data_IF_886684539813
#
_entry.id   IF_886684539813
#
_cell.length_a   1.000
_cell.length_b   1.000
_cell.length_c   1.000
_cell.angle_alpha   90.00
_cell.angle_beta   90.00
_cell.angle_gamma   90.00
#
_symmetry.space_group_name_H-M   'P 1'
#
loop_
_entity.id
_entity.type
_entity.pdbx_description
1 polymer ?
#
# COMPACT_ATOMS: atom_id res chain seq x y z
N UNK A 1 -31.02 20.37 -31.16
CA UNK A 1 -31.29 21.97 -30.97
C UNK A 1 -30.58 22.79 -31.64
N UNK A 2 -30.45 24.64 -32.16
CA UNK A 2 -29.78 25.12 -32.94
C UNK A 2 -28.23 25.45 -32.52
N UNK A 3 -27.13 25.86 -33.21
CA UNK A 3 -25.70 25.85 -32.50
C UNK A 3 -26.00 26.67 -31.66
N UNK A 4 -25.68 26.34 -29.83
CA UNK A 4 -25.04 27.24 -29.02
C UNK A 4 -26.21 26.54 -28.12
N UNK A 5 -27.30 25.60 -28.48
CA UNK A 5 -28.45 25.23 -27.52
C UNK A 5 -28.27 23.70 -26.97
N UNK A 6 -28.60 23.59 -25.68
CA UNK A 6 -28.91 22.14 -25.61
C UNK A 6 -29.86 21.97 -24.26
N UNK A 7 -30.12 20.61 -23.65
CA UNK A 7 -30.93 20.08 -22.96
C UNK A 7 -32.08 19.91 -23.93
N UNK A 8 -32.86 18.81 -23.61
CA UNK A 8 -34.11 18.39 -24.04
C UNK A 8 -35.03 18.68 -24.92
N UNK A 9 -35.14 20.30 -24.28
CA UNK A 9 -36.30 21.35 -24.54
C UNK A 9 -35.66 22.58 -25.20
N UNK A 10 -34.07 22.17 -25.26
CA UNK A 10 -33.31 23.20 -26.34
C UNK A 10 -33.49 24.62 -25.33
N UNK A 11 -33.32 24.69 -23.81
CA UNK A 11 -33.52 25.86 -23.52
C UNK A 11 -32.30 26.09 -22.54
N UNK A 12 -31.20 25.17 -22.75
CA UNK A 12 -30.05 25.13 -21.83
C UNK A 12 -28.69 25.47 -23.04
N UNK A 13 -27.67 25.68 -22.03
CA UNK A 13 -26.42 25.47 -22.61
C UNK A 13 -26.37 23.88 -22.95
N UNK A 14 -25.36 23.91 -24.18
CA UNK A 14 -24.82 22.58 -24.96
C UNK A 14 -23.83 21.72 -23.26
N UNK A 15 -24.02 20.24 -23.64
CA UNK A 15 -23.12 19.87 -23.01
C UNK A 15 -21.77 20.04 -22.51
N UNK A 16 -21.31 20.42 -21.78
CA UNK A 16 -19.41 20.95 -21.27
C UNK A 16 -19.68 22.28 -21.61
N UNK A 17 -20.69 23.17 -20.83
CA UNK A 17 -21.15 24.68 -21.21
C UNK A 17 -22.34 24.77 -19.96
N UNK A 18 -21.76 26.10 -20.10
CA UNK A 18 -22.91 26.98 -18.63
C UNK A 18 -23.24 28.49 -18.62
N UNK A 19 -23.70 29.01 -18.27
CA UNK A 19 -24.68 30.52 -18.14
C UNK A 19 -26.03 30.08 -18.85
N UNK A 20 -25.85 31.36 -19.37
CA UNK A 20 -27.18 31.91 -19.94
C UNK A 20 -27.16 31.96 -21.56
N UNK A 21 -27.77 30.61 -22.19
CA UNK A 21 -28.27 30.47 -23.46
C UNK A 21 -28.10 31.69 -24.43
N UNK A 22 -29.48 32.75 -24.15
CA UNK A 22 -29.37 33.81 -25.10
C UNK A 22 -28.47 34.85 -25.05
N UNK A 23 -27.28 34.97 -23.69
CA UNK A 23 -25.85 35.87 -23.81
C UNK A 23 -24.82 35.03 -24.22
N UNK A 24 -24.85 34.04 -23.88
CA UNK A 24 -23.65 33.42 -24.47
C UNK A 24 -23.07 31.98 -23.34
N UNK A 25 -23.07 31.07 -24.00
CA UNK A 25 -22.51 29.48 -23.03
C UNK A 25 -20.76 29.88 -22.73
N UNK A 26 -20.39 29.79 -21.42
CA UNK A 26 -19.16 29.73 -21.09
C UNK A 26 -19.05 28.16 -21.02
N UNK A 27 -17.57 27.71 -21.57
CA UNK A 27 -17.03 26.27 -21.47
C UNK A 27 -17.32 26.02 -19.21
N UNK A 28 -17.72 24.67 -19.49
CA UNK A 28 -16.93 24.54 -18.35
C UNK A 28 -15.72 23.75 -18.19
N UNK A 29 -14.53 24.03 -17.17
CA UNK A 29 -13.28 23.96 -16.64
C UNK A 29 -12.87 22.85 -16.08
N UNK A 30 -13.61 21.57 -16.30
CA UNK A 30 -13.96 20.50 -15.99
C UNK A 30 -12.55 19.44 -16.43
N UNK A 31 -12.09 18.24 -15.45
CA UNK A 31 -11.25 17.49 -15.66
C UNK A 31 -11.75 16.42 -16.42
N UNK A 32 -11.61 15.79 -18.19
CA UNK A 32 -12.46 14.86 -19.21
C UNK A 32 -12.65 13.51 -18.42
N UNK A 33 -11.49 13.16 -17.36
CA UNK A 33 -11.64 11.86 -17.02
C UNK A 33 -12.29 12.13 -15.81
N UNK A 34 -12.35 13.00 -14.74
CA UNK A 34 -12.52 12.76 -13.52
C UNK A 34 -14.11 13.24 -13.00
N UNK A 35 -14.49 13.87 -14.12
CA UNK A 35 -15.72 14.25 -14.79
C UNK A 35 -16.71 12.95 -15.31
N UNK A 36 -18.32 13.19 -14.45
CA UNK A 36 -19.57 12.48 -15.19
C UNK A 36 -19.91 13.00 -16.56
N UNK A 37 -20.39 12.16 -17.52
CA UNK A 37 -21.18 12.50 -18.62
C UNK A 37 -22.08 13.40 -18.03
N UNK A 38 -22.06 14.83 -19.00
CA UNK A 38 -22.41 16.06 -18.43
C UNK A 38 -21.69 17.34 -18.47
N UNK A 39 -21.02 17.23 -17.90
CA UNK A 39 -19.60 18.06 -17.28
C UNK A 39 -19.86 18.86 -16.25
N UNK A 40 -20.48 20.14 -16.39
CA UNK A 40 -21.04 20.41 -15.01
C UNK A 40 -22.76 21.33 -14.97
N UNK A 41 -22.59 21.76 -13.80
CA UNK A 41 -23.97 22.53 -13.40
C UNK A 41 -24.22 23.83 -14.63
N UNK A 42 -24.94 23.74 -15.16
CA UNK A 42 -25.45 24.82 -16.24
C UNK A 42 -25.65 25.57 -15.61
N UNK A 43 -26.40 26.24 -14.07
CA UNK A 43 -26.26 27.80 -13.77
C UNK A 43 -24.96 27.88 -12.87
N UNK A 44 -24.21 26.86 -12.13
CA UNK A 44 -23.25 27.56 -11.77
C UNK A 44 -22.12 27.22 -12.27
N UNK A 45 -21.81 26.05 -13.14
CA UNK A 45 -20.22 25.86 -13.51
C UNK A 45 -19.55 24.90 -12.73
N UNK A 46 -20.09 24.27 -11.96
CA UNK A 46 -20.11 23.28 -10.56
C UNK A 46 -19.70 21.94 -11.41
N UNK A 47 -18.97 21.20 -11.63
CA UNK A 47 -17.78 20.08 -12.37
C UNK A 47 -18.46 18.25 -11.00
N UNK A 48 -19.83 17.76 -12.40
CA UNK A 48 -19.89 16.80 -11.56
C UNK A 48 -19.11 15.30 -11.41
N UNK A 49 -18.27 15.59 -9.87
CA UNK A 49 -17.09 14.38 -10.57
C UNK A 49 -17.46 13.42 -10.26
N UNK A 50 -16.94 12.36 -10.23
CA UNK A 50 -16.61 10.88 -10.09
C UNK A 50 -16.64 10.46 -8.83
N UNK A 51 -17.08 9.04 -8.35
CA UNK A 51 -16.96 8.86 -6.84
C UNK A 51 -15.16 8.69 -6.74
N UNK A 52 -14.60 9.26 -5.97
CA UNK A 52 -13.76 8.84 -5.54
C UNK A 52 -12.63 10.31 -5.64
N UNK A 53 -13.40 11.03 -6.25
CA UNK A 53 -12.89 12.60 -6.79
C UNK A 53 -13.08 13.58 -6.69
N UNK A 54 -12.37 14.58 -6.26
CA UNK A 54 -13.09 16.18 -5.71
C UNK A 54 -12.38 16.82 -6.04
N UNK A 55 -12.17 17.87 -6.00
CA UNK A 55 -11.65 19.57 -6.14
C UNK A 55 -12.93 20.17 -7.49
N UNK A 56 -12.47 21.46 -7.64
CA UNK A 56 -13.33 22.38 -8.43
C UNK A 56 -12.72 21.71 -9.99
N UNK A 57 -12.49 21.33 -10.34
CA UNK A 57 -12.12 20.64 -11.62
C UNK A 57 -12.49 19.14 -11.70
N UNK A 58 -12.24 18.73 -10.54
CA UNK A 58 -12.56 17.24 -10.09
C UNK A 58 -11.34 16.39 -11.33
N UNK A 59 -10.01 17.10 -10.71
CA UNK A 59 -8.87 16.59 -10.88
C UNK A 59 -7.99 16.24 -9.48
N UNK A 60 -8.47 15.80 -8.35
CA UNK A 60 -7.38 15.35 -7.39
C UNK A 60 -8.53 13.95 -6.53
N UNK A 61 -7.82 13.31 -5.92
CA UNK A 61 -8.84 12.52 -5.39
C UNK A 61 -9.54 12.62 -3.99
N UNK A 62 -10.37 12.33 -3.74
CA UNK A 62 -11.45 12.79 -2.30
C UNK A 62 -10.73 12.43 -1.00
N UNK A 63 -10.68 12.70 -0.13
CA UNK A 63 -10.40 11.73 1.21
C UNK A 63 -10.76 10.38 1.68
N UNK A 64 -10.13 9.37 2.07
CA UNK A 64 -10.19 8.11 2.01
C UNK A 64 -9.77 7.51 0.67
N UNK A 65 -9.19 8.49 -0.58
CA UNK A 65 -8.79 7.80 -1.70
C UNK A 65 -7.46 8.16 -1.70
N UNK A 66 -6.78 7.28 -2.10
CA UNK A 66 -4.93 7.47 -2.60
C UNK A 66 -4.65 8.56 -3.56
N UNK A 67 -3.57 8.73 -3.16
CA UNK A 67 -3.53 10.11 -4.44
C UNK A 67 -3.16 9.87 -5.88
N UNK A 68 -3.37 8.71 -6.60
CA UNK A 68 -3.04 8.41 -7.67
C UNK A 68 -4.13 8.57 -8.42
N UNK A 69 -4.14 9.75 -8.71
CA UNK A 69 -5.45 10.36 -9.70
C UNK A 69 -5.22 10.07 -11.25
N UNK A 70 -5.78 9.53 -12.19
CA UNK A 70 -6.95 9.58 -12.46
C UNK A 70 -8.05 7.50 -11.71
N UNK A 71 -6.93 7.09 -11.16
CA UNK A 71 -7.85 5.41 -10.49
C UNK A 71 -8.32 6.47 -9.56
N UNK A 72 -7.66 7.12 -7.96
CA UNK A 72 -8.46 7.32 -6.95
C UNK A 72 -9.10 6.25 -6.15
N UNK A 73 -7.83 4.76 -6.01
CA UNK A 73 -8.42 3.68 -5.21
C UNK A 73 -8.24 3.81 -4.20
N UNK A 74 -9.27 3.28 -3.48
CA UNK A 74 -9.22 3.31 -1.79
C UNK A 74 -8.03 3.43 -1.27
N UNK A 75 -7.55 4.15 -0.25
CA UNK A 75 -6.42 3.87 0.77
C UNK A 75 -6.67 2.54 1.82
N UNK A 76 -5.58 1.98 2.12
CA UNK A 76 -5.44 0.74 2.89
C UNK A 76 -6.30 1.07 4.09
N UNK A 77 -6.67 0.10 4.71
CA UNK A 77 -7.65 0.23 6.19
C UNK A 77 -6.28 1.04 7.44
N UNK A 78 -5.40 0.99 7.36
CA UNK A 78 -4.68 1.48 7.97
C UNK A 78 -4.76 3.31 8.27
N UNK A 79 -4.75 4.23 6.91
CA UNK A 79 -5.23 5.28 6.40
C UNK A 79 -6.73 5.79 7.67
N UNK A 80 -7.63 4.84 7.13
CA UNK A 80 -9.35 5.28 7.84
C UNK A 80 -8.87 4.76 9.56
N UNK A 81 -7.68 3.88 10.02
CA UNK A 81 -7.46 4.33 11.43
C UNK A 81 -6.46 5.14 11.96
N UNK A 82 -5.79 5.77 11.53
CA UNK A 82 -5.33 7.10 11.18
C UNK A 82 -5.93 8.40 11.40
N UNK A 83 -6.33 8.38 10.00
CA UNK A 83 -7.25 9.51 9.86
C UNK A 83 -8.54 9.70 10.93
N UNK A 84 -9.35 8.65 11.27
CA UNK A 84 -9.81 8.91 12.41
C UNK A 84 -9.56 9.15 14.03
N UNK A 85 -8.19 8.38 14.23
CA UNK A 85 -7.35 9.16 15.15
C UNK A 85 -7.04 10.31 15.29
N UNK A 86 -6.66 10.79 14.23
CA UNK A 86 -6.29 12.25 13.86
C UNK A 86 -7.28 12.96 13.95
N UNK A 87 -8.26 12.88 13.79
CA UNK A 87 -9.54 13.26 13.98
C UNK A 87 -9.65 13.43 15.22
N UNK A 88 -10.04 12.21 16.16
CA UNK A 88 -10.55 12.79 17.66
C UNK A 88 -9.51 13.13 18.34
N UNK A 89 -8.09 13.48 17.49
CA UNK A 89 -7.16 14.37 18.69
C UNK A 89 -7.41 15.60 18.12
N UNK A 90 -7.56 15.69 17.21
CA UNK A 90 -7.94 17.62 16.44
C UNK A 90 -9.28 17.94 17.56
N UNK A 91 -10.49 17.24 17.54
CA UNK A 91 -11.62 17.48 18.05
C UNK A 91 -11.07 17.33 19.57
N UNK A 92 -10.07 16.77 20.48
CA UNK A 92 -9.40 16.81 21.51
C UNK A 92 -9.02 18.16 21.48
N UNK A 93 -8.36 18.57 20.76
CA UNK A 93 -7.36 19.60 20.71
C UNK A 93 -7.99 20.75 21.10
N UNK A 94 -9.23 21.20 19.91
CA UNK A 94 -10.22 22.08 19.45
C UNK A 94 -10.92 21.76 21.15
N UNK A 95 -11.50 21.32 21.47
CA UNK A 95 -12.17 21.05 23.17
C UNK A 95 -10.91 21.80 24.17
N UNK A 96 -10.00 21.60 24.19
CA UNK A 96 -8.85 21.65 25.26
C UNK A 96 -8.35 23.34 24.86
N UNK A 97 -8.34 23.96 23.76
CA UNK A 97 -7.70 24.87 22.72
C UNK A 97 -9.47 26.14 23.76
N UNK A 98 -10.58 25.33 23.21
CA UNK A 98 -11.92 26.35 23.83
C UNK A 98 -12.04 25.85 25.40
N UNK A 99 -11.53 25.39 26.09
CA UNK A 99 -11.33 25.57 27.80
C UNK A 99 -10.48 26.93 28.48
N UNK A 100 -9.71 27.37 27.30
CA UNK A 100 -8.79 28.32 27.67
C UNK A 100 -9.67 29.18 27.36
N UNK A 101 -9.91 30.28 28.23
CA UNK A 101 -10.49 31.42 27.98
C UNK A 101 -9.26 32.42 26.62
N UNK A 102 -9.53 32.69 25.40
CA UNK A 102 -8.45 34.07 25.16
C UNK A 102 -8.00 34.42 26.13
N UNK A 103 -6.69 34.45 26.71
CA UNK A 103 -6.09 35.55 27.55
C UNK A 103 -5.47 36.72 26.46
N UNK A 104 -5.63 38.03 26.19
CA UNK A 104 -4.95 39.37 25.38
C UNK A 104 -3.88 39.06 26.30
N UNK A 105 -2.48 38.72 25.68
CA UNK A 105 -1.59 39.06 26.05
C UNK A 105 -0.24 37.97 25.92
N UNK A 106 1.00 38.13 25.13
CA UNK A 106 1.78 36.98 24.62
C UNK A 106 2.49 36.94 25.54
N UNK A 107 4.06 36.31 25.57
CA UNK A 107 4.83 35.28 26.57
C UNK A 107 6.17 36.63 27.48
N UNK A 108 5.38 37.23 27.85
CA UNK A 108 6.03 38.11 28.66
C UNK A 108 5.62 38.23 30.25
N UNK A 109 5.38 36.96 31.21
CA UNK A 109 5.52 37.53 32.70
C UNK A 109 5.38 36.38 32.92
N UNK A 110 6.47 35.21 32.56
CA UNK A 110 6.91 33.97 33.92
C UNK A 110 7.57 34.90 35.18
N UNK A 111 8.51 35.70 35.01
CA UNK A 111 9.10 35.75 35.83
C UNK A 111 8.76 36.11 37.28
N UNK A 112 7.33 37.14 37.35
CA UNK A 112 6.35 37.53 38.57
C UNK A 112 6.00 36.18 39.10
N UNK A 113 5.65 34.49 38.98
CA UNK A 113 5.49 33.75 39.41
C UNK A 113 6.23 33.25 40.64
N UNK A 114 7.76 33.38 40.27
CA UNK A 114 9.01 32.99 40.78
C UNK A 114 9.22 33.95 42.13
N UNK A 115 9.08 35.06 41.63
CA UNK A 115 9.25 36.15 42.49
C UNK A 115 7.90 36.03 43.88
N UNK A 116 6.28 35.95 43.33
CA UNK A 116 5.16 35.62 44.02
C UNK A 116 5.65 34.54 45.05
N UNK A 117 6.18 33.39 44.24
CA UNK A 117 6.62 31.92 45.19
C UNK A 117 7.01 32.69 46.36
N UNK A 118 8.19 32.77 46.32
CA UNK A 118 9.53 33.45 46.98
C UNK A 118 8.93 34.43 48.15
N UNK A 119 7.85 35.32 48.14
CA UNK A 119 7.19 36.73 49.00
C UNK A 119 6.19 35.52 49.71
N UNK A 120 5.47 34.66 49.39
CA UNK A 120 4.42 33.69 50.56
C UNK A 120 5.34 32.97 51.13
N UNK A 121 6.60 32.48 50.76
CA UNK A 121 6.99 31.60 51.55
C UNK A 121 8.20 32.51 52.54
N UNK A 122 8.52 33.89 52.20
CA UNK A 122 9.14 34.53 53.24
C UNK A 122 8.17 34.98 54.38
N UNK A 123 6.22 34.80 54.10
CA UNK A 123 5.24 35.83 54.63
C UNK A 123 4.38 34.20 55.48
N UNK A 124 5.05 32.82 55.37
CA UNK A 124 4.44 31.93 55.91
C UNK A 124 5.36 31.44 56.92
N UNK A 125 6.95 31.68 57.64
CA UNK A 125 7.16 31.66 58.33
C UNK A 125 6.78 32.24 59.38
N UNK A 126 7.22 31.97 60.81
CA UNK A 126 6.21 32.81 61.84
C UNK A 126 7.70 33.69 62.56
N UNK A 127 7.09 34.62 63.17
CA UNK A 127 8.14 35.42 63.72
C UNK A 127 8.92 34.64 64.78
N UNK A 128 10.24 34.66 64.64
CA UNK A 128 11.13 33.71 65.78
C UNK A 128 10.65 34.20 67.59
N UNK A 129 10.99 35.39 67.66
CA UNK A 129 10.15 36.15 68.80
C UNK A 129 9.43 35.41 69.63
N UNK A 130 8.42 35.87 69.89
CA UNK A 130 7.25 35.48 70.83
C UNK A 130 7.01 33.78 70.73
N UNK A 131 7.70 32.97 70.13
CA UNK A 131 7.63 31.52 70.70
C UNK A 131 8.73 31.07 71.60
N UNK A 132 10.05 31.60 71.10
CA UNK A 132 11.17 31.54 71.99
C UNK A 132 10.60 32.42 73.08
N UNK A 133 10.27 33.41 73.63
CA UNK A 133 9.60 34.15 74.93
C UNK A 133 8.66 33.46 75.41
N UNK A 134 8.05 33.01 74.63
CA UNK A 134 6.68 31.81 75.62
C UNK A 134 7.38 30.32 76.09
N UNK A 135 8.37 29.78 75.12
CA UNK A 135 9.18 28.59 75.76
C UNK A 135 10.04 28.89 76.83
N UNK A 136 10.77 30.25 76.67
CA UNK A 136 11.82 30.83 77.69
C UNK A 136 11.19 31.24 78.44
N UNK A 137 10.49 31.97 79.04
CA UNK A 137 9.20 32.18 80.20
C UNK A 137 8.12 30.58 80.86
N UNK A 138 8.51 29.84 79.90
CA UNK A 138 7.86 28.52 80.77
C UNK A 138 8.84 27.46 81.66
N UNK A 139 9.97 27.52 81.32
CA UNK A 139 11.10 26.88 81.48
C UNK A 139 12.08 28.08 82.59
N UNK A 140 11.56 29.48 82.86
CA UNK A 140 11.67 29.90 84.15
C UNK A 140 10.41 29.57 85.44
N UNK A 141 9.26 29.17 84.61
CA UNK A 141 8.23 29.26 85.71
C UNK A 141 8.60 27.54 85.93
N UNK A 142 8.97 27.07 85.75
CA UNK A 142 9.36 25.30 86.20
C UNK A 142 10.80 25.58 87.02
N UNK A 143 11.97 26.29 86.47
CA UNK A 143 12.74 26.69 87.31
C UNK A 143 12.07 27.12 88.56
N UNK A 144 11.47 28.03 88.72
CA UNK A 144 10.90 28.74 90.11
C UNK A 144 9.70 27.43 91.43
N UNK A 145 9.12 26.67 90.28
CA UNK A 145 8.34 25.47 91.00
C UNK A 145 9.56 24.58 91.69
N UNK A 146 10.69 24.26 90.81
CA UNK A 146 11.32 23.45 91.62
C UNK A 146 12.01 23.95 92.66
N UNK A 147 12.35 25.26 92.36
CA UNK A 147 13.12 25.84 93.86
C UNK A 147 12.12 26.16 95.13
N UNK A 148 10.94 25.92 94.81
CA UNK A 148 9.80 26.45 95.68
C UNK A 148 9.73 24.71 96.56
N UNK A 149 10.07 23.99 95.09
CA UNK A 149 9.70 22.23 95.93
C UNK A 149 10.50 21.70 96.87
N UNK A 150 12.14 22.76 96.84
CA UNK A 150 13.23 22.37 97.11
C UNK A 150 13.25 23.16 98.25
N UNK A 151 12.42 24.28 98.80
CA UNK A 151 12.66 25.15 100.07
C UNK A 151 10.89 24.27 100.59
N UNK A 152 10.19 24.10 100.14
CA UNK A 152 9.58 23.60 100.72
C UNK A 152 9.43 22.04 101.54
N UNK A 153 10.57 21.48 100.77
CA UNK A 153 11.16 20.39 101.90
C UNK A 153 11.94 20.64 102.90
N UNK A 154 12.19 22.03 102.89
CA UNK A 154 12.98 22.19 104.55
C UNK A 154 12.48 22.90 105.46
N UNK A 155 11.23 23.28 105.62
CA UNK A 155 9.98 23.85 105.75
C UNK A 155 8.90 22.95 106.83
N UNK A 156 8.92 22.76 108.31
CA UNK A 156 8.18 22.08 109.24
C UNK A 156 6.68 21.83 108.54
N UNK A 157 5.80 20.84 108.66
CA UNK A 157 4.59 20.84 108.20
C UNK A 157 3.47 21.65 109.04
N UNK A 158 4.13 22.27 109.80
CA UNK A 158 2.84 23.21 110.75
C UNK A 158 2.68 24.57 110.24
N UNK A 159 3.59 24.93 109.20
CA UNK A 159 3.26 26.51 108.54
C UNK A 159 3.45 26.36 107.10
N UNK A 160 2.96 25.27 105.91
CA UNK A 160 2.52 25.13 104.72
C UNK A 160 1.33 26.17 104.56
N UNK A 161 1.45 27.33 103.94
CA UNK A 161 -0.24 27.77 102.93
C UNK A 161 -0.03 26.95 102.07
N UNK A 162 -1.46 26.71 102.08
CA UNK A 162 -2.16 25.73 100.87
C UNK A 162 -2.30 26.43 99.44
N UNK A 163 -1.99 28.00 99.88
CA UNK A 163 -3.10 28.74 98.76
C UNK A 163 -1.76 28.97 97.44
N UNK A 164 -0.56 28.41 97.94
CA UNK A 164 0.40 29.49 96.38
C UNK A 164 0.84 28.46 95.65
N UNK A 165 0.56 27.21 96.11
CA UNK A 165 1.00 25.53 95.17
C UNK A 165 -0.30 25.82 94.75
N UNK A 166 -1.68 25.69 95.24
CA UNK A 166 -2.60 26.17 94.11
C UNK A 166 -2.78 27.21 93.02
N UNK A 167 -2.44 28.13 93.56
CA UNK A 167 -2.24 29.59 92.23
C UNK A 167 -1.39 28.85 90.96
N UNK A 168 -0.22 28.38 91.91
CA UNK A 168 0.67 27.82 90.70
C UNK A 168 -0.02 26.82 89.39
N UNK A 169 -0.45 26.06 90.06
CA UNK A 169 -1.13 25.15 89.14
C UNK A 169 -2.54 25.69 88.29
N UNK A 170 -3.16 26.25 88.63
CA UNK A 170 -4.39 27.05 88.46
C UNK A 170 -3.36 28.31 86.94
N UNK A 171 -2.72 28.54 87.47
CA UNK A 171 -1.56 29.45 86.11
C UNK A 171 -1.06 28.27 85.09
N UNK A 172 -0.76 27.29 85.84
CA UNK A 172 -0.38 26.38 84.64
C UNK A 172 -1.47 26.16 83.30
N UNK A 173 -2.36 25.64 84.31
CA UNK A 173 -3.92 25.20 83.44
C UNK A 173 -4.60 26.31 82.55
N UNK A 174 -4.34 27.55 83.10
CA UNK A 174 -4.31 28.74 82.33
C UNK A 174 -3.42 28.79 81.09
N UNK A 175 -2.28 28.50 81.03
CA UNK A 175 -1.26 28.50 80.49
C UNK A 175 -1.57 27.32 79.02
N UNK A 176 -2.15 26.36 79.38
CA UNK A 176 -2.23 24.87 78.76
C UNK A 176 -3.13 25.14 77.94
N UNK A 177 -4.21 25.95 78.27
CA UNK A 177 -5.62 26.37 77.51
C UNK A 177 -5.17 27.40 76.82
N UNK A 178 -4.27 28.30 76.84
CA UNK A 178 -4.07 29.39 75.68
C UNK A 178 -3.31 28.32 74.86
N UNK A 179 -2.10 27.78 74.73
CA UNK A 179 -1.23 26.97 73.96
C UNK A 179 -2.69 26.22 73.33
N UNK A 180 -3.61 25.20 73.88
CA UNK A 180 -4.69 24.51 73.30
C UNK A 180 -5.57 25.31 72.50
N UNK A 181 -6.17 26.50 72.45
CA UNK A 181 -6.72 27.73 72.12
C UNK A 181 -5.88 28.13 70.93
N UNK A 182 -4.56 28.60 71.12
CA UNK A 182 -3.62 29.01 70.39
C UNK A 182 -3.42 27.87 69.09
N UNK A 183 -3.17 26.66 69.45
CA UNK A 183 -3.29 25.36 68.47
C UNK A 183 -4.50 25.42 67.59
N UNK A 184 -5.97 25.23 68.49
CA UNK A 184 -6.59 24.89 68.03
C UNK A 184 -7.44 26.08 66.83
N UNK A 185 -6.53 27.18 66.87
CA UNK A 185 -6.92 28.71 66.39
C UNK A 185 -5.57 28.84 65.36
N UNK A 186 -5.07 28.29 65.51
CA UNK A 186 -3.66 28.06 63.87
C UNK A 186 -4.53 27.05 63.47
N UNK A 187 -4.98 25.50 64.08
CA UNK A 187 -5.51 24.98 63.06
C UNK A 187 -6.91 24.93 62.17
N UNK A 188 -7.48 26.19 63.27
CA UNK A 188 -8.59 26.49 62.52
C UNK A 188 -8.14 27.88 61.18
N UNK A 189 -6.57 28.25 61.32
CA UNK A 189 -5.80 29.09 60.56
C UNK A 189 -5.85 27.91 58.89
N UNK A 190 -5.67 27.11 59.17
CA UNK A 190 -5.66 26.12 58.04
C UNK A 190 -7.16 25.45 57.83
N UNK A 191 -7.93 25.96 58.34
CA UNK A 191 -9.52 25.77 58.30
C UNK A 191 -10.87 26.49 57.88
N UNK A 192 -10.24 27.69 57.92
CA UNK A 192 -11.15 28.64 57.95
C UNK A 192 -10.38 30.01 57.45
N UNK A 193 -10.00 29.83 55.95
CA UNK A 193 -9.45 30.58 55.20
C UNK A 193 -8.49 29.84 54.17
N UNK A 194 -9.21 29.14 52.51
CA UNK A 194 -8.54 29.18 51.51
C UNK A 194 -8.76 27.07 51.29
N UNK A 195 -10.03 27.21 51.27
CA UNK A 195 -10.11 25.69 50.43
C UNK A 195 -9.67 26.41 48.69
N UNK A 196 -9.17 27.23 48.32
CA UNK A 196 -8.27 27.97 47.08
C UNK A 196 -7.41 27.49 47.29
N UNK A 197 -6.45 28.26 48.07
CA UNK A 197 -4.76 28.34 48.23
C UNK A 197 -4.31 27.17 48.09
N UNK A 198 -4.49 25.57 49.56
CA UNK A 198 -3.78 24.84 49.62
C UNK A 198 -3.88 23.33 48.76
N UNK A 199 -4.52 23.24 47.89
CA UNK A 199 -5.02 22.65 46.62
C UNK A 199 -4.30 23.56 45.57
N UNK A 200 -4.56 24.42 44.98
CA UNK A 200 -3.32 25.45 44.15
C UNK A 200 -2.22 25.22 44.42
N UNK A 201 -1.96 25.25 45.61
CA UNK A 201 -0.02 25.57 45.61
C UNK A 201 0.23 23.75 45.58
N UNK A 202 -0.45 22.63 45.95
CA UNK A 202 -0.48 21.47 45.18
C UNK A 202 0.06 20.92 43.91
N UNK A 203 -1.11 21.49 43.78
CA UNK A 203 -1.26 21.61 42.06
C UNK A 203 -0.43 22.01 41.29
N UNK A 204 0.21 23.04 41.48
CA UNK A 204 1.17 24.07 40.70
C UNK A 204 3.08 23.40 40.71
N UNK A 205 2.80 22.79 42.42
CA UNK A 205 4.22 21.83 42.91
C UNK A 205 4.01 20.90 42.16
N UNK A 206 2.86 20.05 41.52
CA UNK A 206 2.61 19.27 40.98
C UNK A 206 3.03 19.42 39.17
N UNK A 207 2.40 20.24 38.77
CA UNK A 207 2.73 20.71 37.21
C UNK A 207 3.71 20.99 37.09
N UNK A 208 4.92 21.70 37.93
CA UNK A 208 6.18 21.89 38.06
C UNK A 208 7.30 20.61 37.70
N UNK A 209 6.69 19.31 38.25
CA UNK A 209 7.25 18.60 38.64
C UNK A 209 7.39 17.55 37.16
N UNK A 210 5.94 17.63 36.61
CA UNK A 210 5.52 17.06 35.60
C UNK A 210 6.17 17.52 34.17
N UNK A 211 6.27 19.14 34.47
CA UNK A 211 6.80 19.88 32.87
C UNK A 211 8.17 19.59 33.38
N UNK A 212 9.07 19.16 34.26
CA UNK A 212 10.35 19.56 34.46
C UNK A 212 10.86 17.66 34.41
N UNK A 213 10.42 17.20 34.54
CA UNK A 213 10.01 15.56 33.98
C UNK A 213 9.79 14.84 32.05
N UNK A 214 8.94 16.19 31.71
CA UNK A 214 8.56 16.00 30.57
C UNK A 214 9.80 16.62 29.84
N UNK A 215 10.39 17.78 30.38
CA UNK A 215 11.40 18.62 29.75
C UNK A 215 12.88 17.67 29.44
N UNK A 216 12.80 16.50 30.86
CA UNK A 216 14.05 15.42 30.51
C UNK A 216 13.51 14.35 29.40
N UNK A 217 12.74 14.21 29.25
CA UNK A 217 11.98 12.99 28.63
C UNK A 217 12.71 13.37 27.26
N UNK A 218 12.11 14.61 26.49
CA UNK A 218 12.41 15.83 25.38
C UNK A 218 14.13 16.04 25.14
N UNK A 219 14.67 16.00 26.19
CA UNK A 219 16.57 15.98 26.31
C UNK A 219 17.22 14.78 25.82
N UNK A 220 16.39 13.61 26.45
CA UNK A 220 16.54 12.31 25.95
C UNK A 220 16.70 11.81 24.90
N UNK A 221 16.04 12.96 23.90
CA UNK A 221 15.35 12.28 22.87
C UNK A 221 16.18 13.12 21.93
N UNK A 222 16.95 13.64 21.78
CA UNK A 222 17.70 14.73 21.15
C UNK A 222 18.74 13.50 20.31
N UNK A 223 19.71 13.13 20.99
CA UNK A 223 20.53 12.09 20.18
C UNK A 223 19.79 11.02 19.14
N UNK A 224 18.71 10.85 19.77
CA UNK A 224 17.96 9.93 18.56
C UNK A 224 17.53 10.24 17.47
N UNK A 225 16.74 11.72 17.62
CA UNK A 225 16.93 12.78 16.56
C UNK A 225 17.97 12.78 15.70
N UNK A 226 18.65 13.07 16.29
CA UNK A 226 20.40 13.21 15.49
C UNK A 226 21.00 12.70 14.59
N UNK A 227 21.17 11.23 14.96
CA UNK A 227 20.92 10.18 14.90
C UNK A 227 20.05 9.58 13.55
N UNK A 228 19.10 9.68 13.95
CA UNK A 228 17.65 9.52 12.39
C UNK A 228 18.04 10.48 11.23
N UNK A 229 18.26 11.67 11.90
CA UNK A 229 19.02 12.75 10.56
C UNK A 229 20.04 12.06 10.07
N UNK A 230 21.51 11.60 10.50
CA UNK A 230 22.49 11.38 9.93
C UNK A 230 22.15 10.35 9.02
N UNK A 231 21.55 9.16 9.62
CA UNK A 231 21.54 7.57 8.85
C UNK A 231 20.39 8.43 7.32
N UNK A 232 19.34 8.96 7.60
CA UNK A 232 18.65 9.72 6.38
C UNK A 232 19.78 10.49 5.36
N UNK A 233 20.54 11.09 5.60
CA UNK A 233 21.48 11.92 4.98
C UNK A 233 22.17 10.96 4.51
N UNK A 234 23.05 9.88 4.98
CA UNK A 234 24.22 8.76 4.68
C UNK A 234 23.17 7.82 3.41
N UNK A 235 21.89 7.62 3.83
CA UNK A 235 21.39 6.63 2.90
C UNK A 235 20.66 7.37 1.42
N UNK A 236 20.67 9.24 1.79
CA UNK A 236 20.17 9.79 0.79
C UNK A 236 21.60 9.86 -0.48
N UNK A 237 23.07 9.86 -0.12
CA UNK A 237 24.12 9.95 -0.34
C UNK A 237 24.53 8.77 -1.33
N UNK A 238 24.21 7.10 -0.65
CA UNK A 238 24.32 6.54 -1.19
C UNK A 238 23.24 6.16 -2.42
N UNK A 239 21.93 6.75 -2.12
CA UNK A 239 21.32 6.30 -3.25
C UNK A 239 21.70 7.29 -4.52
N UNK A 240 21.43 8.73 -4.08
CA UNK A 240 22.41 9.90 -4.97
C UNK A 240 23.32 8.97 -5.96
N UNK A 241 24.39 8.31 -5.43
CA UNK A 241 25.93 7.76 -5.80
C UNK A 241 25.45 6.80 -6.85
N UNK A 242 24.15 5.69 -6.88
CA UNK A 242 24.15 4.47 -7.11
C UNK A 242 23.10 4.20 -8.32
N UNK A 243 22.35 5.56 -7.88
CA UNK A 243 20.87 5.45 -9.03
C UNK A 243 21.22 5.99 -10.56
N UNK A 244 21.97 7.04 -10.76
CA UNK A 244 22.46 7.05 -11.94
C UNK A 244 23.02 6.27 -13.08
N UNK A 245 23.53 5.49 -12.35
CA UNK A 245 24.85 4.40 -12.58
C UNK A 245 23.65 3.14 -12.66
N UNK A 246 22.39 2.73 -12.25
CA UNK A 246 21.71 1.75 -12.50
C UNK A 246 20.72 2.58 -13.38
N UNK A 247 19.95 3.31 -13.64
CA UNK A 247 19.10 4.07 -14.83
C UNK A 247 20.57 4.19 -16.05
N UNK A 248 21.88 4.97 -15.86
CA UNK A 248 22.12 4.30 -16.98
C UNK A 248 22.56 3.14 -17.45
N UNK A 249 22.30 1.92 -17.08
CA UNK A 249 22.52 0.81 -17.25
C UNK A 249 21.28 0.54 -17.86
N UNK A 250 20.95 0.41 -17.20
CA UNK A 250 19.28 -0.18 -17.92
C UNK A 250 18.72 0.47 -18.89
N UNK A 251 19.05 2.00 -19.46
CA UNK A 251 19.16 2.64 -20.83
C UNK A 251 19.76 2.05 -21.56
N UNK A 252 20.99 1.46 -20.96
CA UNK A 252 22.49 0.72 -22.26
C UNK A 252 21.38 -0.44 -22.52
N UNK A 253 21.01 -1.31 -21.50
CA UNK A 253 20.43 -2.62 -21.81
C UNK A 253 19.10 -2.54 -22.60
N UNK A 254 18.48 -1.32 -22.55
CA UNK A 254 16.86 -1.48 -23.10
C UNK A 254 17.42 -1.00 -24.79
N UNK A 255 18.25 -0.32 -24.78
CA UNK A 255 18.86 0.31 -25.69
C UNK A 255 19.36 -0.66 -26.98
N UNK A 256 20.20 -1.77 -26.12
CA UNK A 256 21.12 -3.07 -26.63
C UNK A 256 19.78 -4.26 -26.73
N UNK A 257 19.21 -4.31 -26.26
CA UNK A 257 17.88 -5.09 -26.43
C UNK A 257 16.81 -4.80 -27.48
N UNK A 258 16.79 -3.69 -28.24
CA UNK A 258 16.33 -2.71 -29.38
C UNK A 258 16.88 -3.44 -30.40
N UNK A 259 18.20 -3.31 -30.29
CA UNK A 259 18.96 -3.08 -31.66
C UNK A 259 19.97 -4.79 -31.72
N UNK A 260 19.68 -5.49 -30.91
CA UNK A 260 20.41 -6.35 -31.41
C UNK A 260 20.52 -7.95 -29.58
N UNK A 261 20.52 -9.20 -31.00
CA UNK A 261 20.59 -9.36 -32.29
C UNK A 261 19.93 -9.15 -32.82
N UNK A 262 19.47 -8.12 -34.56
CA UNK A 262 18.59 -8.54 -35.37
C UNK A 262 18.36 -9.17 -35.69
N UNK A 263 17.39 -10.47 -35.43
CA UNK A 263 17.24 -11.71 -35.91
C UNK A 263 16.28 -11.46 -37.42
N UNK A 264 16.10 -10.39 -37.89
CA UNK A 264 15.44 -9.82 -38.81
C UNK A 264 16.49 -10.83 -40.67
N UNK A 265 17.43 -11.15 -40.58
CA UNK A 265 18.24 -11.67 -41.50
C UNK A 265 18.25 -13.56 -41.78
N UNK A 266 17.91 -13.74 -40.39
CA UNK A 266 17.54 -15.23 -39.75
C UNK A 266 16.30 -15.47 -40.03
N UNK A 267 15.12 -14.79 -39.82
CA UNK A 267 13.91 -15.08 -40.14
C UNK A 267 13.47 -14.79 -41.24
N UNK A 268 14.35 -14.06 -41.94
CA UNK A 268 13.80 -14.40 -43.60
C UNK A 268 14.53 -15.19 -44.81
N UNK A 269 15.97 -15.96 -43.76
CA UNK A 269 16.27 -17.19 -44.40
C UNK A 269 15.85 -18.28 -44.04
N UNK A 270 15.22 -18.61 -42.82
CA UNK A 270 14.24 -19.63 -42.55
C UNK A 270 12.96 -19.28 -42.68
N UNK A 271 12.19 -18.77 -42.40
CA UNK A 271 10.64 -18.48 -42.73
C UNK A 271 10.19 -18.04 -43.60
N UNK A 272 11.30 -17.75 -44.73
CA UNK A 272 10.71 -17.11 -46.46
C UNK A 272 9.85 -16.11 -46.41
N UNK A 273 9.95 -14.99 -45.75
CA UNK A 273 8.79 -13.88 -45.96
C UNK A 273 10.01 -12.45 -46.24
N UNK A 274 8.83 -11.46 -46.93
CA UNK A 274 8.86 -10.08 -46.66
C UNK A 274 9.63 -9.39 -45.57
N UNK A 275 9.59 -10.31 -44.59
CA UNK A 275 9.34 -9.08 -43.16
C UNK A 275 10.67 -7.67 -43.36
N UNK A 276 9.90 -6.80 -43.23
CA UNK A 276 10.29 -5.74 -43.28
C UNK A 276 10.30 -4.74 -42.12
N UNK A 277 10.20 -5.42 -40.91
CA UNK A 277 10.20 -5.27 -39.58
C UNK A 277 11.20 -5.43 -38.57
N UNK A 278 12.21 -4.91 -38.30
CA UNK A 278 13.44 -5.31 -37.24
C UNK A 278 12.98 -5.99 -36.16
N UNK A 279 13.58 -7.61 -36.35
CA UNK A 279 13.30 -9.02 -35.22
C UNK A 279 14.35 -8.39 -34.05
N UNK A 280 14.11 -8.00 -33.13
CA UNK A 280 15.02 -7.64 -31.89
C UNK A 280 14.16 -8.68 -30.39
N UNK A 281 15.18 -9.19 -29.58
CA UNK A 281 14.61 -8.91 -27.83
C UNK A 281 13.56 -8.71 -27.72
N UNK A 282 13.54 -7.17 -27.72
CA UNK A 282 12.93 -6.04 -27.37
C UNK A 282 11.23 -5.91 -28.07
N UNK A 283 11.55 -6.67 -29.23
CA UNK A 283 10.18 -6.83 -29.68
C UNK A 283 9.58 -8.06 -29.77
N UNK A 284 10.20 -9.11 -29.57
CA UNK A 284 9.85 -10.56 -29.34
C UNK A 284 8.64 -10.63 -27.86
N UNK A 285 7.81 -10.87 -28.45
CA UNK A 285 6.45 -11.09 -27.04
C UNK A 285 6.39 -12.33 -26.95
N UNK A 286 7.91 -13.30 -26.82
CA UNK A 286 7.77 -14.42 -26.70
C UNK A 286 7.00 -15.73 -27.55
N UNK A 287 6.67 -15.05 -28.14
CA UNK A 287 6.13 -15.93 -29.83
C UNK A 287 7.21 -16.45 -30.91
N UNK A 288 6.87 -17.45 -31.17
CA UNK A 288 7.82 -18.14 -32.13
C UNK A 288 8.10 -17.70 -33.42
N UNK A 289 9.12 -17.57 -33.97
CA UNK A 289 10.09 -17.02 -35.09
C UNK A 289 9.25 -16.70 -36.26
N UNK A 290 9.06 -17.75 -36.35
CA UNK A 290 8.23 -18.66 -37.86
C UNK A 290 6.27 -18.75 -36.86
N UNK A 291 5.44 -17.67 -37.25
CA UNK A 291 3.94 -17.69 -36.52
C UNK A 291 3.15 -18.78 -37.91
N UNK A 292 2.51 -19.35 -37.17
CA UNK A 292 2.24 -21.00 -38.01
C UNK A 292 0.68 -20.50 -38.74
N UNK A 293 0.24 -19.09 -39.15
CA UNK A 293 -0.83 -18.73 -39.34
C UNK A 293 -0.64 -17.83 -40.64
N UNK A 294 0.89 -17.50 -40.87
CA UNK A 294 1.00 -16.33 -42.39
C UNK A 294 2.44 -17.62 -43.14
N UNK A 295 2.32 -18.90 -42.66
CA UNK A 295 2.87 -19.53 -44.10
C UNK A 295 1.91 -19.52 -45.55
N UNK A 296 2.30 -18.94 -46.25
CA UNK A 296 2.49 -18.50 -47.69
C UNK A 296 2.82 -19.96 -47.86
N UNK A 297 1.51 -21.11 -48.01
CA UNK A 297 1.46 -22.54 -47.93
C UNK A 297 2.38 -22.64 -49.46
N UNK A 298 3.93 -23.41 -49.70
CA UNK A 298 4.51 -23.20 -50.18
C UNK A 298 3.73 -24.12 -50.94
N UNK A 299 3.25 -23.83 -51.48
CA UNK A 299 1.94 -24.23 -52.69
C UNK A 299 2.48 -24.89 -54.70
N UNK A 300 2.40 -25.94 -54.53
CA UNK A 300 2.70 -26.83 -55.85
C UNK A 300 2.88 -25.94 -57.14
N UNK A 301 3.69 -25.46 -57.88
CA UNK A 301 4.33 -24.38 -58.75
C UNK A 301 4.40 -22.66 -58.19
N UNK A 302 4.38 -22.62 -56.67
CA UNK A 302 4.90 -21.21 -56.51
C UNK A 302 6.05 -21.60 -56.30
N UNK A 303 6.31 -20.27 -55.99
CA UNK A 303 8.02 -19.96 -55.45
C UNK A 303 8.66 -19.52 -54.38
N UNK A 304 8.95 -20.45 -53.92
CA UNK A 304 8.98 -20.80 -52.21
C UNK A 304 10.59 -20.11 -51.52
N UNK A 305 10.24 -19.30 -50.64
CA UNK A 305 11.64 -18.26 -50.10
C UNK A 305 11.70 -19.29 -48.53
N UNK A 306 13.00 -19.43 -48.36
CA UNK A 306 12.57 -19.81 -47.35
C UNK A 306 13.38 -21.52 -46.37
N UNK A 307 14.13 -21.64 -45.77
CA UNK A 307 14.35 -22.80 -45.48
C UNK A 307 13.17 -23.56 -44.89
N UNK A 308 11.86 -23.31 -44.03
CA UNK A 308 11.05 -23.85 -43.62
C UNK A 308 9.90 -24.23 -44.40
N UNK A 309 9.63 -23.26 -45.39
CA UNK A 309 8.68 -23.76 -46.63
C UNK A 309 9.26 -24.60 -47.75
N UNK A 310 10.66 -24.76 -47.55
CA UNK A 310 11.31 -25.69 -48.58
C UNK A 310 11.05 -26.86 -48.11
N UNK A 311 11.49 -27.08 -46.64
CA UNK A 311 11.75 -27.84 -45.88
C UNK A 311 10.00 -29.19 -46.05
N UNK A 312 9.06 -28.25 -46.09
CA UNK A 312 7.46 -28.56 -45.47
C UNK A 312 7.33 -29.22 -46.88
N UNK A 313 7.57 -28.67 -48.40
CA UNK A 313 7.39 -28.63 -49.72
C UNK A 313 8.13 -30.31 -50.00
N UNK A 314 9.24 -30.21 -49.81
CA UNK A 314 10.03 -30.96 -49.86
C UNK A 314 9.74 -32.54 -49.10
N UNK A 315 8.79 -32.47 -48.11
CA UNK A 315 8.15 -33.75 -47.75
C UNK A 315 6.81 -33.94 -48.17
N UNK A 316 6.05 -33.02 -48.64
CA UNK A 316 4.78 -32.91 -49.03
C UNK A 316 5.54 -34.07 -50.87
N UNK A 317 5.90 -33.28 -51.13
CA UNK A 317 6.32 -34.03 -52.42
C UNK A 317 7.33 -35.66 -52.56
N UNK A 318 7.74 -35.59 -51.34
CA UNK A 318 7.95 -36.92 -51.02
C UNK A 318 6.77 -38.26 -50.92
N UNK A 319 5.83 -37.52 -50.21
CA UNK A 319 4.75 -38.11 -49.93
C UNK A 319 3.52 -38.41 -50.90
N UNK A 320 3.29 -37.38 -52.10
CA UNK A 320 2.99 -37.68 -53.09
C UNK A 320 4.02 -38.92 -53.90
N UNK A 321 4.87 -38.68 -54.14
CA UNK A 321 5.94 -39.49 -55.06
C UNK A 321 5.71 -40.99 -54.56
N UNK A 322 5.62 -41.06 -52.84
CA UNK A 322 5.34 -42.50 -52.39
C UNK A 322 4.06 -42.94 -53.08
N UNK A 323 2.79 -42.11 -53.19
CA UNK A 323 1.76 -42.75 -53.24
C UNK A 323 1.31 -42.93 -54.74
N UNK A 324 2.16 -42.32 -55.63
CA UNK A 324 2.06 -42.39 -56.84
C UNK A 324 2.85 -43.77 -56.98
N UNK A 325 3.95 -44.10 -56.54
CA UNK A 325 5.09 -45.54 -56.51
C UNK A 325 3.84 -46.66 -56.03
N UNK A 326 3.34 -46.69 -54.81
CA UNK A 326 2.66 -47.60 -54.50
C UNK A 326 1.23 -47.49 -55.26
N UNK A 327 0.49 -47.07 -55.75
CA UNK A 327 -0.10 -47.22 -57.28
C UNK A 327 0.29 -47.69 -58.30
N UNK A 328 1.80 -47.04 -58.79
CA UNK A 328 2.39 -47.67 -59.72
C UNK A 328 2.64 -49.80 -59.13
N UNK A 329 3.13 -49.77 -58.48
CA UNK A 329 3.10 -51.03 -57.67
C UNK A 329 2.03 -52.22 -58.01
N UNK A 330 0.27 -51.37 -57.57
CA UNK A 330 -0.61 -51.91 -57.62
C UNK A 330 -0.70 -52.75 -59.16
N UNK A 331 -0.77 -51.58 -59.74
CA UNK A 331 -0.61 -51.90 -61.33
C UNK A 331 0.05 -52.81 -61.87
N UNK A 332 1.74 -53.14 -60.87
CA UNK A 332 2.47 -54.09 -61.70
C UNK A 332 2.16 -55.38 -61.27
N UNK A 333 1.23 -55.42 -59.89
CA UNK A 333 0.89 -57.04 -59.54
C UNK A 333 0.28 -57.15 -60.17
N UNK A 334 -1.52 -56.33 -60.60
CA UNK A 334 -2.33 -56.78 -61.21
C UNK A 334 -1.52 -57.46 -63.06
N UNK A 335 -0.66 -56.59 -63.69
CA UNK A 335 -0.18 -57.04 -64.70
C UNK A 335 0.55 -58.42 -64.84
N UNK A 336 1.13 -58.65 -63.52
CA UNK A 336 2.09 -60.00 -63.31
C UNK A 336 0.90 -61.13 -63.10
N UNK A 337 -0.24 -60.80 -62.68
CA UNK A 337 -1.49 -61.45 -62.39
C UNK A 337 -2.31 -61.67 -63.68
N UNK A 338 -2.25 -61.40 -64.37
CA UNK A 338 -3.11 -61.04 -66.05
C UNK A 338 -2.29 -61.93 -66.48
N UNK A 339 -0.41 -61.93 -66.73
CA UNK A 339 0.24 -62.65 -67.16
C UNK A 339 0.48 -63.79 -67.27
N UNK A 340 0.31 -64.32 -65.56
CA UNK A 340 0.54 -65.60 -65.19
C UNK A 340 -0.92 -66.54 -65.76
N UNK A 341 -2.42 -65.47 -65.69
CA UNK A 341 -3.38 -66.25 -66.30
C UNK A 341 -3.64 -66.64 -67.74
N UNK A 342 -2.74 -65.44 -68.47
CA UNK A 342 -2.66 -65.71 -69.97
C UNK A 342 -1.80 -66.81 -70.27
N UNK A 343 -0.51 -67.21 -69.00
CA UNK A 343 0.29 -68.46 -69.41
C UNK A 343 -0.43 -69.94 -68.82
N UNK A 344 -0.92 -69.79 -68.35
CA UNK A 344 -2.05 -70.87 -67.06
C UNK A 344 -3.19 -71.03 -69.07
N UNK A 345 -3.40 -70.52 -69.54
CA UNK A 345 -4.36 -70.34 -70.39
C UNK A 345 -3.82 -70.87 -71.81
N UNK A 346 -2.61 -70.45 -72.34
CA UNK A 346 -2.15 -70.72 -73.00
C UNK A 346 -1.47 -72.33 -73.31
N UNK A 347 -1.23 -72.45 -71.71
CA UNK A 347 -0.59 -73.90 -71.33
C UNK A 347 -1.59 -74.98 -71.41
N UNK A 348 -3.08 -74.58 -71.36
CA UNK A 348 -4.65 -74.93 -71.49
C UNK A 348 -4.66 -75.73 -73.06
N UNK A 349 -4.43 -74.08 -73.63
CA UNK A 349 -4.67 -74.38 -75.23
C UNK A 349 -3.84 -75.50 -75.94
N UNK A 350 -2.27 -75.60 -75.19
CA UNK A 350 -1.95 -76.03 -75.92
C UNK A 350 -1.51 -77.40 -75.71
N UNK A 351 -2.25 -78.07 -74.21
CA UNK A 351 -2.70 -79.35 -73.81
C UNK A 351 -3.80 -79.99 -74.99
N UNK A 352 -4.45 -78.77 -75.57
CA UNK A 352 -5.74 -79.10 -76.07
C UNK A 352 -6.04 -79.58 -77.15
N UNK A 353 -4.71 -79.41 -77.68
CA UNK A 353 -4.36 -79.04 -79.27
C UNK A 353 -3.42 -80.48 -79.79
N UNK A 354 -2.53 -80.64 -78.77
CA UNK A 354 -1.85 -81.82 -78.41
C UNK A 354 -2.76 -83.30 -78.52
N UNK A 355 -4.02 -82.76 -77.33
CA UNK A 355 -4.92 -83.93 -77.25
C UNK A 355 -5.86 -84.55 -78.59
N UNK A 356 -6.05 -82.66 -79.37
CA UNK A 356 -6.53 -82.98 -80.72
C UNK A 356 -5.59 -83.47 -81.82
N UNK A 357 -4.76 -83.32 -81.64
CA UNK A 357 -4.09 -83.77 -82.98
C UNK A 357 -3.25 -85.31 -82.19
N UNK A 358 -3.64 -85.85 -81.18
CA UNK A 358 -4.15 -87.16 -80.92
C UNK A 358 -4.51 -88.17 -81.00
N UNK A 359 -5.74 -87.72 -81.16
CA UNK A 359 -7.37 -87.73 -81.56
C UNK A 359 -7.28 -88.14 -83.15
N UNK A 360 -7.17 -87.27 -83.86
CA UNK A 360 -7.20 -87.29 -85.08
C UNK A 360 -6.16 -88.47 -85.72
N UNK A 361 -5.18 -88.58 -85.37
CA UNK A 361 -4.27 -89.15 -85.27
C UNK A 361 -4.72 -90.73 -85.14
N UNK A 362 -5.16 -91.13 -84.04
CA UNK A 362 -5.88 -92.24 -83.95
C UNK A 362 -7.46 -92.44 -84.82
N UNK A 363 -7.78 -91.67 -84.98
CA UNK A 363 -8.91 -92.18 -86.31
C UNK A 363 -8.36 -92.35 -87.23
N UNK A 364 -7.49 -91.32 -87.84
CA UNK A 364 -7.10 -92.09 -88.88
C UNK A 364 -6.23 -92.81 -89.50
N UNK A 365 -5.86 -93.86 -88.13
CA UNK A 365 -5.54 -95.02 -88.19
C UNK A 365 -6.87 -96.02 -88.49
N UNK A 366 -7.73 -95.68 -87.91
CA UNK A 366 -8.90 -96.20 -87.73
C UNK A 366 -9.20 -96.69 -88.63
N UNK A 367 -9.75 -95.25 -89.61
CA UNK A 367 -10.01 -95.05 -91.18
C UNK A 367 -9.31 -95.99 -91.86
N UNK A 368 -8.05 -95.86 -91.71
CA UNK A 368 -6.63 -96.55 -92.17
C UNK A 368 -7.39 -98.03 -92.62
N UNK A 369 -8.00 -98.62 -91.30
CA UNK A 369 -7.53 -99.98 -91.04
C UNK A 369 -9.08 -100.12 -91.79
N UNK A 370 -9.66 -99.44 -91.29
CA UNK A 370 -11.32 -100.16 -92.06
C UNK A 370 -11.86 -99.82 -94.02
N UNK A 371 -10.61 -99.34 -94.21
CA UNK A 371 -10.08 -99.08 -95.63
C UNK A 371 -9.51 -99.90 -96.33
N UNK A 372 -8.88 -100.44 -95.32
CA UNK A 372 -7.73 -102.01 -95.51
C UNK A 372 -8.67 -103.80 -95.20
N UNK A 373 -9.32 -103.49 -94.38
CA UNK A 373 -10.33 -104.45 -94.38
C UNK A 373 -11.49 -104.48 -95.57
N UNK A 374 -12.12 -103.80 -96.02
CA UNK A 374 -12.86 -103.08 -97.40
C UNK A 374 -12.30 -103.71 -98.55
N UNK A 375 -11.09 -103.53 -98.83
CA UNK A 375 -10.06 -104.21 -100.12
C UNK A 375 -9.87 -105.48 -100.24
N UNK A 376 -10.19 -106.28 -98.64
CA UNK A 376 -9.92 -107.88 -98.68
C UNK A 376 -11.44 -108.33 -98.95
#
# INVERSE_FOLDING_TARGET
CRPGFGGRKCTECPDNMYGNPWTGCQLCRCDAVGTVPGGCDKQTGECFCRQGVTGPRCDTCSRGHCASFPACELCPSCFFTLDSQRMNISLALETLFSRFPDVPGGPENFGNLEASVNLIKSSISPSPSTIRQLSGALVQLNKLRDELGRADSKVPATLKTPDLESELDELQALFDRLVLMYETKRSASGGSSGTFNTGAFSAIKTAYKDSTDAAKKVNATEDIVKNASDLREQTRNVWERVQPGNTKDLQGLNSSMASQPDLTPAAKQVCGSVRSDVCSPFRCEGGPLCPPERDQRCEKGAECVGALPLGNRANTDVTVVKDQLDKLGKKITEAAAQLQKTQKTTNQVRQSAKDLSSKIKQTRNELEKDLEEMSN
#
